data_IF_322930937885
#
_entry.id   IF_322930937885
#
_cell.length_a   1.000
_cell.length_b   1.000
_cell.length_c   1.000
_cell.angle_alpha   90.00
_cell.angle_beta   90.00
_cell.angle_gamma   90.00
#
_symmetry.space_group_name_H-M   'P 1'
#
loop_
_entity.id
_entity.type
_entity.pdbx_description
1 polymer ?
#
# COMPACT_ATOMS: atom_id res chain seq x y z
N UNK A 1 19.17 13.11 -8.95
CA UNK A 1 17.77 13.50 -8.83
C UNK A 1 17.12 12.52 -8.29
N UNK A 2 15.98 13.18 -7.65
CA UNK A 2 15.47 12.26 -6.57
C UNK A 2 14.23 11.30 -7.72
N UNK A 3 14.04 9.87 -7.50
CA UNK A 3 13.17 9.39 -8.65
C UNK A 3 11.97 9.56 -7.80
N UNK A 4 10.52 10.09 -8.54
CA UNK A 4 9.08 10.00 -7.64
C UNK A 4 9.06 9.01 -7.66
N UNK A 5 8.03 8.63 -6.95
CA UNK A 5 7.21 7.45 -6.45
C UNK A 5 6.38 7.15 -7.82
N UNK A 6 6.10 8.45 -8.80
CA UNK A 6 5.63 7.81 -9.67
C UNK A 6 6.40 7.27 -11.14
N UNK A 7 7.38 7.58 -11.12
CA UNK A 7 8.29 7.09 -11.59
C UNK A 7 8.89 5.60 -11.76
N UNK A 8 9.00 5.56 -10.26
CA UNK A 8 9.24 4.41 -9.44
C UNK A 8 8.82 3.14 -10.19
N UNK A 9 7.12 3.37 -9.46
CA UNK A 9 6.14 2.24 -9.57
C UNK A 9 6.06 2.20 -11.18
N UNK A 10 5.26 3.09 -11.72
CA UNK A 10 5.37 3.29 -13.27
C UNK A 10 6.45 2.56 -13.83
N UNK A 11 7.71 2.86 -14.00
CA UNK A 11 8.80 2.24 -14.64
C UNK A 11 8.53 0.02 -14.11
N UNK A 12 8.48 -0.19 -12.76
CA UNK A 12 8.08 -1.14 -11.84
C UNK A 12 6.31 -2.17 -12.73
N UNK A 13 5.44 -1.66 -12.68
CA UNK A 13 4.04 -2.31 -13.11
C UNK A 13 4.04 -1.38 -14.51
N UNK A 14 4.08 -0.56 -14.95
CA UNK A 14 3.33 -0.58 -16.07
C UNK A 14 2.54 1.06 -15.87
N UNK A 15 1.34 1.04 -16.81
CA UNK A 15 0.59 1.85 -16.59
C UNK A 15 -0.66 1.22 -15.81
N UNK A 16 -1.64 1.87 -14.89
CA UNK A 16 -2.34 1.17 -13.98
C UNK A 16 -2.90 2.43 -12.87
N UNK A 17 -3.79 2.26 -12.06
CA UNK A 17 -4.63 3.04 -11.27
C UNK A 17 -4.13 3.45 -9.83
N UNK A 18 -2.46 3.28 -9.43
CA UNK A 18 -1.78 2.88 -8.16
C UNK A 18 -1.48 4.61 -7.82
N UNK A 19 -1.38 5.29 -8.57
CA UNK A 19 -0.89 6.21 -8.11
C UNK A 19 -1.40 7.59 -8.80
N UNK A 20 -1.55 8.83 -8.25
CA UNK A 20 -2.36 9.85 -8.30
C UNK A 20 -1.22 11.19 -8.03
N UNK A 21 -1.09 11.77 -9.15
CA UNK A 21 -0.23 12.90 -8.13
C UNK A 21 -0.80 14.14 -7.16
N UNK A 22 -0.31 14.75 -6.01
CA UNK A 22 -0.77 15.83 -6.21
C UNK A 22 -0.24 17.12 -6.07
N UNK A 23 0.22 18.14 -4.95
CA UNK A 23 1.02 19.04 -4.64
C UNK A 23 2.47 18.50 -5.07
N UNK A 24 3.14 19.65 -5.60
CA UNK A 24 4.17 19.44 -5.94
C UNK A 24 5.35 18.54 -5.32
N UNK A 25 5.95 17.90 -5.94
CA UNK A 25 7.19 17.09 -5.16
C UNK A 25 5.93 16.04 -4.33
N UNK A 26 5.00 16.05 -4.68
CA UNK A 26 3.73 14.73 -3.72
C UNK A 26 2.86 14.09 -4.53
N UNK A 27 2.65 12.90 -3.87
CA UNK A 27 1.51 11.93 -4.60
C UNK A 27 0.74 11.10 -3.76
N UNK A 28 -0.41 10.29 -4.03
CA UNK A 28 -1.11 9.28 -3.47
C UNK A 28 -0.43 7.98 -4.36
N UNK A 29 -0.46 7.22 -3.47
CA UNK A 29 -0.34 5.56 -3.56
C UNK A 29 -0.86 5.23 -2.98
N UNK A 30 -1.91 4.04 -3.85
CA UNK A 30 -2.56 2.77 -3.43
C UNK A 30 -1.24 1.58 -3.13
N UNK A 31 -1.22 1.86 -2.31
CA UNK A 31 -0.27 0.33 -1.57
C UNK A 31 -0.95 -1.22 -2.21
N UNK A 32 -2.33 -1.16 -1.78
CA UNK A 32 -2.98 -2.49 -2.26
C UNK A 32 -2.85 -2.52 -3.54
N UNK A 33 -3.33 -1.58 -4.77
CA UNK A 33 -3.03 -1.96 -6.03
C UNK A 33 -1.58 -2.13 -6.61
N UNK A 34 -0.63 -1.61 -5.98
CA UNK A 34 0.46 -1.73 -6.01
C UNK A 34 1.01 -3.68 -5.72
N UNK A 35 0.72 -3.98 -4.33
CA UNK A 35 1.08 -5.04 -4.18
C UNK A 35 0.13 -6.21 -4.77
N UNK A 36 -1.34 -5.62 -5.27
CA UNK A 36 -2.02 -6.90 -6.06
C UNK A 36 -1.56 -6.77 -7.35
N UNK A 37 -0.69 -5.92 -8.13
CA UNK A 37 0.05 -5.91 -9.64
C UNK A 37 1.08 -6.94 -9.38
N UNK A 38 2.17 -6.87 -7.92
CA UNK A 38 3.38 -7.52 -7.99
C UNK A 38 2.79 -8.88 -7.75
N UNK A 39 2.31 -9.28 -6.62
CA UNK A 39 1.34 -10.57 -6.63
C UNK A 39 1.02 -11.55 -7.89
N UNK A 40 0.36 -10.74 -8.78
CA UNK A 40 -0.48 -10.86 -10.26
C UNK A 40 0.77 -11.45 -11.62
N UNK A 41 1.86 -10.43 -11.00
CA UNK A 41 2.83 -10.64 -12.25
C UNK A 41 3.92 -12.06 -11.33
N UNK A 42 3.77 -12.63 -10.27
CA UNK A 42 4.52 -13.49 -9.93
C UNK A 42 3.81 -14.72 -9.73
N UNK A 43 2.39 -14.76 -9.95
CA UNK A 43 1.59 -16.01 -10.48
C UNK A 43 0.52 -16.00 -9.69
N UNK A 44 0.03 -15.39 -8.73
CA UNK A 44 -0.39 -15.58 -7.94
C UNK A 44 -2.32 -15.38 -7.96
N UNK A 45 -2.48 -16.18 -7.99
CA UNK A 45 -4.28 -15.94 -8.48
C UNK A 45 -5.06 -15.73 -8.04
N UNK A 46 -5.31 -15.89 -6.58
CA UNK A 46 -6.32 -15.43 -5.52
C UNK A 46 -5.60 -14.40 -4.49
N UNK A 47 -5.82 -13.43 -4.85
CA UNK A 47 -5.37 -11.94 -3.95
C UNK A 47 -6.77 -11.31 -3.23
N UNK A 48 -7.18 -11.29 -1.70
CA UNK A 48 -8.18 -10.48 -1.15
C UNK A 48 -7.42 -9.52 -0.79
N UNK A 49 -8.39 -8.36 -1.09
CA UNK A 49 -8.13 -6.90 -0.14
C UNK A 49 -8.97 -6.90 0.57
N UNK A 50 -8.75 -6.31 2.13
CA UNK A 50 -9.37 -6.55 3.34
C UNK A 50 -10.23 -5.45 3.32
N UNK A 51 -9.89 -4.25 2.49
CA UNK A 51 -11.04 -3.25 2.58
C UNK A 51 -10.73 -2.22 3.52
N UNK A 52 -9.56 -2.41 4.32
CA UNK A 52 -9.21 -1.69 5.58
C UNK A 52 -8.47 -0.26 5.68
N UNK A 53 -8.69 0.46 6.14
CA UNK A 53 -7.53 2.14 5.88
C UNK A 53 -6.75 2.07 7.09
N UNK A 54 -5.53 2.11 7.76
CA UNK A 54 -5.02 1.89 9.07
C UNK A 54 -5.92 3.69 9.57
N UNK A 55 -5.33 5.09 8.32
CA UNK A 55 -5.32 6.17 8.65
C UNK A 55 -7.02 6.49 9.34
N UNK A 56 -7.79 5.74 8.34
CA UNK A 56 -9.49 6.15 7.94
C UNK A 56 -10.16 5.65 9.36
N UNK A 57 -9.82 4.59 10.05
CA UNK A 57 -10.52 3.89 11.35
C UNK A 57 -9.42 4.37 12.42
N UNK A 58 -9.14 5.02 12.96
CA UNK A 58 -8.14 5.33 14.00
C UNK A 58 -9.00 4.59 15.15
N UNK A 59 -9.85 4.79 15.56
CA UNK A 59 -10.90 3.87 16.62
C UNK A 59 -10.31 2.24 17.03
N UNK A 60 -10.08 1.68 15.74
CA UNK A 60 -9.46 0.24 15.70
C UNK A 60 -8.08 0.38 15.51
N UNK A 61 -7.07 1.12 14.49
CA UNK A 61 -5.30 0.85 14.14
C UNK A 61 -4.68 2.49 14.69
N UNK A 62 -3.65 2.04 14.86
CA UNK A 62 -2.65 2.66 15.13
C UNK A 62 -2.21 3.00 13.70
N UNK A 63 -1.93 4.23 13.58
CA UNK A 63 -1.14 4.90 12.35
C UNK A 63 -0.20 6.02 12.18
N UNK A 64 1.05 5.95 11.66
CA UNK A 64 1.85 6.78 11.58
C UNK A 64 1.58 7.81 11.26
N UNK A 65 0.91 7.33 9.88
CA UNK A 65 0.95 9.41 9.13
C UNK A 65 -0.16 9.40 9.65
N UNK A 66 -1.20 9.30 10.50
CA UNK A 66 -2.62 10.18 10.88
C UNK A 66 -1.86 10.72 12.44
N UNK A 67 -0.87 9.63 13.14
CA UNK A 67 -1.17 10.22 14.48
C UNK A 67 0.84 9.83 14.94
N UNK A 68 1.37 10.55 14.88
CA UNK A 68 2.76 9.84 15.73
C UNK A 68 3.20 10.63 16.87
N UNK A 69 4.07 10.01 17.88
CA UNK A 69 3.99 8.51 17.95
C UNK A 69 3.05 7.88 18.23
N UNK A 70 3.20 6.64 17.95
CA UNK A 70 2.05 5.69 18.17
C UNK A 70 2.36 4.42 18.06
N UNK A 71 1.36 3.25 18.84
CA UNK A 71 1.75 1.81 19.20
C UNK A 71 2.03 1.37 17.19
N UNK A 72 1.73 0.15 17.23
CA UNK A 72 2.23 -1.13 16.34
C UNK A 72 1.42 -2.20 16.23
N UNK A 73 0.90 -2.89 15.15
CA UNK A 73 -0.26 -4.06 15.57
C UNK A 73 0.66 -4.90 14.26
N UNK A 74 0.29 -6.32 14.33
CA UNK A 74 1.12 -7.50 14.03
C UNK A 74 -0.12 -8.21 13.19
N UNK A 75 0.14 -8.76 11.74
CA UNK A 75 -0.48 -9.70 11.55
C UNK A 75 0.55 -11.26 11.53
N UNK A 76 -0.53 -12.29 11.77
CA UNK A 76 -0.01 -13.72 12.52
C UNK A 76 -0.62 -14.67 11.61
N UNK A 77 0.15 -15.52 10.97
CA UNK A 77 -0.69 -16.98 9.95
C UNK A 77 0.54 -18.12 10.52
N UNK A 78 -0.28 -19.06 10.70
CA UNK A 78 -0.07 -19.85 11.40
C UNK A 78 -0.45 -21.47 10.75
N UNK A 79 0.05 -22.64 10.23
CA UNK A 79 -0.79 -23.76 10.11
C UNK A 79 -0.78 -24.71 11.70
N UNK A 80 -2.31 -24.55 11.27
CA UNK A 80 -2.69 -25.63 12.55
C UNK A 80 -2.58 -27.46 12.68
N UNK A 81 -2.09 -27.84 13.63
CA UNK A 81 -2.01 -29.42 13.67
C UNK A 81 -3.10 -30.38 12.94
#
# INVERSE_FOLDING_TARGET
MEESLGQHFGSLLGEGAWYRPGRPGHGWLDLKAVARAQLSRAGVERVTDSGLCTACEPERFWSHRWQAPCGRFASLIWLQP
#
